data_IF_907193332281
#
_entry.id   IF_907193332281
#
_cell.length_a   1.000
_cell.length_b   1.000
_cell.length_c   1.000
_cell.angle_alpha   90.00
_cell.angle_beta   90.00
_cell.angle_gamma   90.00
#
_symmetry.space_group_name_H-M   'P 1'
#
loop_
_entity.id
_entity.type
_entity.pdbx_description
1 polymer ?
#
# COMPACT_ATOMS: atom_id res chain seq x y z
N UNK A 1 20.88 5.28 1.97
CA UNK A 1 19.40 5.52 2.26
C UNK A 1 18.47 4.14 1.95
N UNK A 2 18.21 3.88 0.33
CA UNK A 2 17.18 2.61 -0.05
C UNK A 2 17.28 1.86 0.30
N UNK A 3 18.49 1.01 0.86
CA UNK A 3 18.62 0.02 1.60
C UNK A 3 17.69 0.13 3.22
N UNK A 4 17.48 1.52 3.66
CA UNK A 4 17.11 1.52 4.76
C UNK A 4 16.08 1.49 4.90
N UNK A 5 14.93 2.30 3.90
CA UNK A 5 13.44 2.37 3.70
C UNK A 5 13.25 0.77 3.71
N UNK A 6 14.48 -0.49 2.84
CA UNK A 6 14.00 -1.88 2.63
C UNK A 6 14.06 -2.94 3.44
N UNK A 7 13.96 -2.12 5.07
CA UNK A 7 14.55 -3.34 5.89
C UNK A 7 12.66 -2.47 6.90
N UNK A 8 12.03 -1.33 6.78
CA UNK A 8 11.25 -1.12 7.47
C UNK A 8 9.83 -2.23 7.04
N UNK A 9 8.99 -2.21 8.16
CA UNK A 9 7.92 -2.91 7.71
C UNK A 9 6.86 -2.50 6.82
N UNK A 10 6.48 -3.51 5.76
CA UNK A 10 5.54 -3.37 4.48
C UNK A 10 4.44 -2.24 4.30
N UNK A 11 3.75 -2.03 5.76
CA UNK A 11 3.31 -0.79 5.84
C UNK A 11 3.66 0.35 5.81
N UNK A 12 4.61 0.32 7.01
CA UNK A 12 5.60 1.59 7.08
C UNK A 12 5.92 2.08 5.65
N UNK A 13 5.76 1.61 4.89
CA UNK A 13 6.34 2.02 3.53
C UNK A 13 5.15 2.36 2.39
N UNK A 14 4.02 1.67 3.15
CA UNK A 14 2.62 2.35 2.31
C UNK A 14 1.87 3.41 2.73
N UNK A 15 2.22 3.81 3.96
CA UNK A 15 2.06 5.03 4.94
C UNK A 15 2.85 6.23 4.35
N UNK A 16 4.64 5.69 3.84
CA UNK A 16 5.26 6.68 3.64
C UNK A 16 4.69 7.27 2.34
N UNK A 17 4.22 6.22 1.01
CA UNK A 17 3.93 6.47 -0.12
C UNK A 17 2.92 7.23 -0.14
N UNK A 18 1.88 6.82 1.00
CA UNK A 18 0.39 7.50 1.08
C UNK A 18 1.12 9.19 1.35
N UNK A 19 1.38 9.29 2.06
CA UNK A 19 2.17 11.05 2.80
C UNK A 19 2.50 11.35 1.35
N UNK A 20 3.66 10.82 0.92
CA UNK A 20 3.73 11.14 -0.35
C UNK A 20 3.20 11.98 -1.55
N UNK A 21 2.34 10.76 -1.66
CA UNK A 21 1.15 11.08 -2.98
C UNK A 21 0.05 12.61 -2.23
N UNK A 22 0.06 12.18 -0.68
CA UNK A 22 -0.49 13.72 -0.31
C UNK A 22 0.15 14.64 -0.49
N UNK A 23 1.08 15.06 -0.50
CA UNK A 23 2.16 15.91 -0.64
C UNK A 23 2.15 16.67 -2.08
N UNK A 24 2.21 15.50 -2.55
CA UNK A 24 2.40 16.22 -4.23
C UNK A 24 0.74 16.58 -4.79
N UNK A 25 -0.19 15.62 -4.39
CA UNK A 25 -2.01 16.09 -4.85
C UNK A 25 -1.91 17.54 -3.75
N UNK A 26 -1.45 18.45 -2.84
CA UNK A 26 -1.30 19.46 -2.47
C UNK A 26 -0.79 20.09 -3.15
N UNK A 27 0.65 19.53 -4.06
CA UNK A 27 1.27 20.90 -4.38
C UNK A 27 1.04 21.06 -5.84
N UNK A 28 0.22 20.03 -6.32
CA UNK A 28 -0.64 19.82 -8.12
C UNK A 28 -2.28 20.49 -8.04
N UNK A 29 -2.71 20.73 -6.91
CA UNK A 29 -3.80 21.31 -6.53
C UNK A 29 -3.21 22.89 -6.35
N UNK A 30 -2.66 23.20 -5.89
CA UNK A 30 -1.92 24.86 -5.24
C UNK A 30 -1.58 25.39 -6.58
N UNK A 31 -0.76 24.85 -7.89
CA UNK A 31 -0.19 24.84 -8.88
C UNK A 31 -1.57 25.10 -9.73
N UNK A 32 -2.39 24.42 -9.90
CA UNK A 32 -3.44 24.30 -10.61
C UNK A 32 -4.38 25.29 -10.03
N UNK A 33 -4.58 25.75 -9.01
CA UNK A 33 -5.69 26.41 -8.19
C UNK A 33 -5.22 28.34 -7.89
N UNK A 34 -3.55 28.02 -7.79
CA UNK A 34 -3.11 29.66 -7.39
C UNK A 34 -2.47 29.90 -8.79
N UNK A 35 -1.55 29.50 -9.42
CA UNK A 35 -0.54 29.65 -10.26
C UNK A 35 -1.42 29.92 -11.60
N UNK A 36 -2.60 29.06 -12.33
CA UNK A 36 -3.26 29.43 -13.21
C UNK A 36 -4.11 30.37 -13.20
N UNK A 37 -4.35 31.10 -12.41
CA UNK A 37 -5.44 32.06 -11.69
C UNK A 37 -4.57 33.31 -11.88
N UNK A 38 -3.22 33.42 -11.99
CA UNK A 38 -2.66 34.69 -12.17
C UNK A 38 -3.01 35.13 -13.21
N UNK A 39 -3.17 36.13 -13.21
CA UNK A 39 -3.05 37.32 -14.08
C UNK A 39 -2.01 37.09 -15.45
N UNK A 40 -0.97 37.03 -14.61
CA UNK A 40 0.29 36.86 -15.68
C UNK A 40 1.30 35.81 -15.49
N UNK A 41 1.12 34.83 -15.40
CA UNK A 41 1.79 33.50 -15.29
C UNK A 41 2.88 33.24 -16.21
N UNK A 42 4.20 33.28 -15.88
CA UNK A 42 5.74 33.48 -16.51
C UNK A 42 5.39 32.36 -17.34
N UNK A 43 5.33 31.33 -17.43
CA UNK A 43 5.31 30.35 -18.68
C UNK A 43 3.44 30.28 -19.39
N UNK A 44 3.04 30.97 -18.97
CA UNK A 44 1.64 30.76 -19.51
C UNK A 44 0.94 29.70 -18.86
N UNK A 45 -0.82 30.02 -18.99
CA UNK A 45 -1.30 29.43 -18.33
C UNK A 45 -1.59 28.20 -18.41
N UNK A 46 -1.77 27.79 -19.83
CA UNK A 46 -1.67 26.36 -20.56
C UNK A 46 -0.64 25.13 -19.73
N UNK A 47 0.14 25.74 -19.57
CA UNK A 47 1.21 24.36 -19.07
C UNK A 47 1.24 24.32 -17.30
N UNK A 48 0.72 25.28 -16.60
CA UNK A 48 0.45 25.21 -15.46
C UNK A 48 -0.60 24.59 -15.27
N UNK A 49 -1.90 24.66 -16.41
CA UNK A 49 -3.23 23.63 -16.14
C UNK A 49 -2.23 21.85 -16.28
N UNK A 50 -1.57 22.06 -17.68
CA UNK A 50 -1.20 20.55 -17.86
C UNK A 50 -0.11 19.71 -16.63
N UNK A 51 0.68 20.96 -16.05
CA UNK A 51 1.82 20.21 -14.93
C UNK A 51 1.29 19.85 -14.10
N UNK A 52 -0.05 20.90 -13.65
CA UNK A 52 -0.94 20.78 -12.19
C UNK A 52 -2.42 19.38 -12.39
N UNK A 53 -2.67 19.24 -13.05
CA UNK A 53 -3.98 18.17 -13.53
C UNK A 53 -3.25 16.63 -13.62
N UNK A 54 -1.82 16.86 -14.42
CA UNK A 54 -0.70 15.30 -14.64
C UNK A 54 -0.42 14.99 -13.31
N UNK A 55 0.44 15.96 -12.45
CA UNK A 55 0.21 15.97 -11.23
C UNK A 55 -0.46 15.22 -10.09
N UNK A 56 -1.85 15.44 -9.77
CA UNK A 56 -2.90 15.64 -9.93
C UNK A 56 -3.44 14.06 -10.04
N UNK A 57 -3.65 13.95 -11.12
CA UNK A 57 -3.81 12.78 -12.04
C UNK A 57 -3.50 11.24 -10.82
N UNK A 58 -1.51 11.63 -11.59
CA UNK A 58 -0.41 11.09 -11.44
C UNK A 58 -0.30 10.87 -9.41
N UNK A 59 -0.59 11.64 -8.63
CA UNK A 59 -1.12 11.22 -7.30
C UNK A 59 -2.04 10.52 -6.82
N UNK A 60 -3.51 10.66 -7.26
CA UNK A 60 -4.91 9.65 -7.15
C UNK A 60 -4.09 8.18 -7.72
N UNK A 61 -3.49 8.29 -9.12
CA UNK A 61 -3.09 6.86 -9.22
C UNK A 61 -1.97 6.09 -8.65
N UNK A 62 -1.29 6.61 -8.05
CA UNK A 62 -0.32 6.75 -6.61
C UNK A 62 -1.16 5.71 -5.95
N UNK A 63 -2.15 6.49 -5.38
CA UNK A 63 -2.37 6.33 -3.78
C UNK A 63 -3.86 4.52 -4.31
N UNK A 64 -4.28 4.83 -5.01
CA UNK A 64 -5.01 3.87 -5.73
C UNK A 64 -4.27 2.25 -5.73
N UNK A 65 -2.91 2.53 -6.75
CA UNK A 65 -2.05 1.19 -6.18
C UNK A 65 -1.75 1.03 -5.44
N UNK A 66 -1.21 1.85 -4.42
CA UNK A 66 -0.81 1.57 -3.07
C UNK A 66 -1.84 0.52 -2.31
N UNK A 67 -3.48 1.03 -2.58
CA UNK A 67 -4.29 0.56 -2.01
C UNK A 67 -4.65 -1.11 -2.44
N UNK A 68 -4.41 -1.04 -3.75
CA UNK A 68 -4.37 -2.27 -4.38
C UNK A 68 -3.51 -3.34 -3.94
N UNK A 69 -2.39 -2.47 -3.64
CA UNK A 69 -1.19 -3.78 -2.96
C UNK A 69 -1.31 -4.06 -1.85
N UNK A 70 -1.90 -2.98 -1.11
CA UNK A 70 -2.14 -3.87 0.54
C UNK A 70 -3.33 -4.68 0.55
N UNK A 71 -4.21 -4.54 -0.30
CA UNK A 71 -5.56 -5.29 -0.49
C UNK A 71 -4.80 -6.60 -0.69
N UNK A 72 -4.13 -6.78 -2.05
CA UNK A 72 -3.73 -7.80 -2.34
C UNK A 72 -2.78 -8.69 -1.48
N UNK A 73 -1.57 -7.98 -0.85
CA UNK A 73 -0.51 -8.59 0.62
C UNK A 73 -1.66 -8.49 1.69
N UNK A 74 -2.61 -8.45 1.63
CA UNK A 74 -3.63 -8.61 3.23
C UNK A 74 -4.19 -10.19 2.37
N UNK A 75 -4.57 -10.18 1.39
CA UNK A 75 -5.51 -11.78 1.34
C UNK A 75 -4.61 -12.27 0.64
N UNK A 76 -3.10 -12.28 0.38
CA UNK A 76 -2.18 -13.46 0.22
C UNK A 76 -1.67 -13.74 2.03
N UNK A 77 -1.50 -12.89 2.54
CA UNK A 77 -1.37 -12.99 4.28
C UNK A 77 -2.53 -14.23 4.74
N UNK A 78 -3.88 -13.85 4.46
CA UNK A 78 -4.64 -14.56 4.86
C UNK A 78 -4.69 -15.87 4.33
N UNK A 79 -4.51 -16.24 3.07
CA UNK A 79 -3.86 -17.67 2.74
C UNK A 79 -2.99 -18.05 3.04
N UNK A 80 -1.83 -17.86 3.26
CA UNK A 80 -0.67 -17.99 4.57
C UNK A 80 -1.26 -18.87 5.54
N UNK A 81 -2.08 -17.86 6.22
CA UNK A 81 -2.35 -18.09 7.59
C UNK A 81 -3.14 -19.14 7.74
N UNK A 82 -4.47 -19.22 6.74
CA UNK A 82 -5.42 -20.43 6.45
C UNK A 82 -4.85 -22.17 6.21
N UNK A 83 -3.31 -21.78 5.50
CA UNK A 83 -2.49 -23.16 4.90
C UNK A 83 -2.35 -23.50 6.58
N UNK A 84 -1.17 -22.58 7.51
CA UNK A 84 -0.82 -22.70 8.43
C UNK A 84 -1.60 -23.27 9.72
N UNK A 85 -3.04 -22.85 9.73
CA UNK A 85 -4.01 -22.77 10.07
C UNK A 85 -4.37 -24.75 10.68
N UNK A 86 -4.33 -25.07 9.30
CA UNK A 86 -4.84 -26.81 8.82
C UNK A 86 -3.51 -27.17 9.08
N UNK A 87 -2.50 -27.10 8.37
CA UNK A 87 -1.12 -27.91 8.56
C UNK A 87 -0.84 -28.28 10.67
N UNK A 88 -1.45 -27.41 11.30
CA UNK A 88 -1.27 -27.14 12.68
C UNK A 88 -2.53 -27.91 13.41
N UNK A 89 -3.86 -28.15 12.74
CA UNK A 89 -4.61 -28.58 13.05
C UNK A 89 -4.67 -30.24 12.93
N UNK A 90 -3.80 -30.34 11.63
CA UNK A 90 -3.43 -31.70 11.11
C UNK A 90 -2.78 -32.81 12.26
N UNK A 91 -1.17 -31.79 12.55
CA UNK A 91 -0.09 -32.46 13.31
C UNK A 91 -1.23 -32.89 14.54
N UNK A 92 -1.47 -31.48 15.05
CA UNK A 92 -2.39 -31.81 16.70
C UNK A 92 -3.30 -33.10 16.90
N UNK A 93 -4.33 -33.58 15.38
CA UNK A 93 -5.08 -34.22 15.49
C UNK A 93 -4.65 -35.75 15.01
N UNK A 94 -3.15 -35.84 14.46
CA UNK A 94 -2.04 -36.86 14.27
C UNK A 94 -1.86 -37.15 16.05
N UNK A 95 -1.23 -36.59 16.60
CA UNK A 95 -0.47 -36.57 18.17
C UNK A 95 -2.08 -37.24 18.58
N UNK A 96 -2.42 -36.83 19.02
CA UNK A 96 -3.96 -37.03 19.78
C UNK A 96 -4.38 -38.53 19.45
N UNK A 97 -4.69 -38.76 18.33
CA UNK A 97 -5.11 -40.31 17.72
C UNK A 97 -3.67 -41.50 18.23
N UNK A 98 -2.35 -40.87 17.87
CA UNK A 98 -1.34 -41.61 18.74
C UNK A 98 -1.13 -41.81 19.88
N UNK A 99 -1.60 -40.95 20.63
CA UNK A 99 -1.95 -41.31 22.16
C UNK A 99 -3.02 -42.00 22.88
N UNK A 100 -3.95 -42.02 22.32
CA UNK A 100 -5.39 -42.81 22.17
C UNK A 100 -5.37 -44.09 22.24
N UNK A 101 -4.40 -44.75 20.98
CA UNK A 101 -3.61 -46.01 20.95
C UNK A 101 -2.30 -46.93 21.68
N UNK A 102 -1.45 -45.77 22.18
CA UNK A 102 -1.21 -46.32 23.17
C UNK A 102 -1.14 -46.37 24.50
N UNK A 103 -2.29 -46.19 25.04
CA UNK A 103 -2.83 -46.22 26.42
C UNK A 103 -3.94 -48.14 26.34
N UNK A 104 -4.06 -49.41 26.33
CA UNK A 104 -4.33 -50.30 26.72
C UNK A 104 -5.05 -50.13 27.81
N UNK A 105 -6.11 -50.22 27.98
CA UNK A 105 -7.17 -50.59 29.07
C UNK A 105 -6.72 -51.47 29.91
#
# INVERSE_FOLDING_TARGET
>A
MINYIMSKRTNERCLIGIILCIVVFILGYFILNHISTMEDPPLGNTIYILIGSTLTFLSILGVVLILKYMYDSKKKAERRERKRKKHRLFYLKDSQRKKKSKTPE
#
